data_IF_412072224951
#
_entry.id   IF_412072224951
#
_cell.length_a   1.000
_cell.length_b   1.000
_cell.length_c   1.000
_cell.angle_alpha   90.00
_cell.angle_beta   90.00
_cell.angle_gamma   90.00
#
_symmetry.space_group_name_H-M   'P 1'
#
loop_
_entity.id
_entity.type
_entity.pdbx_description
1 polymer ?
#
# COMPACT_ATOMS: atom_id res chain seq x y z
N UNK A 1 77.16 -83.39 -91.45
CA UNK A 1 76.72 -83.17 -90.35
C UNK A 1 76.61 -81.98 -90.11
N UNK A 2 75.67 -81.03 -90.09
CA UNK A 2 75.29 -79.80 -89.81
C UNK A 2 74.07 -79.75 -88.58
N UNK A 3 73.98 -78.95 -88.05
CA UNK A 3 72.86 -78.87 -86.61
C UNK A 3 71.63 -78.28 -87.09
N UNK A 4 70.68 -79.06 -86.77
CA UNK A 4 69.17 -78.41 -87.50
C UNK A 4 68.65 -77.74 -85.98
N UNK A 5 68.09 -76.49 -85.90
CA UNK A 5 67.74 -76.05 -84.67
C UNK A 5 66.36 -76.26 -84.45
N UNK A 6 65.95 -76.43 -83.34
CA UNK A 6 64.62 -76.60 -82.94
C UNK A 6 63.83 -75.23 -82.72
N UNK A 7 62.38 -75.64 -83.62
CA UNK A 7 61.53 -74.52 -83.31
C UNK A 7 60.32 -74.28 -82.43
N UNK A 8 59.93 -73.40 -82.09
CA UNK A 8 58.73 -72.86 -80.98
C UNK A 8 57.50 -73.34 -81.77
N UNK A 9 57.58 -74.12 -82.95
CA UNK A 9 56.54 -74.46 -84.00
C UNK A 9 56.60 -75.88 -83.75
N UNK A 10 57.57 -76.82 -83.39
CA UNK A 10 57.70 -78.20 -83.44
C UNK A 10 57.29 -78.68 -81.64
N UNK A 11 57.72 -77.57 -81.06
CA UNK A 11 57.30 -77.84 -79.23
C UNK A 11 55.84 -77.77 -79.25
N UNK A 12 54.98 -76.53 -80.17
CA UNK A 12 53.51 -76.45 -79.93
C UNK A 12 53.01 -77.83 -80.65
N UNK A 13 53.33 -78.22 -81.54
CA UNK A 13 52.58 -79.68 -82.42
C UNK A 13 53.02 -80.72 -81.19
N UNK A 14 54.23 -80.91 -80.88
CA UNK A 14 54.64 -82.00 -79.45
C UNK A 14 53.45 -82.20 -78.55
N UNK A 15 54.18 -80.74 -78.32
CA UNK A 15 52.57 -80.80 -76.94
C UNK A 15 51.14 -80.63 -77.28
N UNK A 16 50.21 -80.40 -78.33
CA UNK A 16 48.54 -80.86 -78.89
C UNK A 16 48.80 -82.21 -78.91
N UNK A 17 49.75 -82.81 -79.46
CA UNK A 17 50.03 -84.44 -79.96
C UNK A 17 49.76 -85.29 -78.05
N UNK A 18 50.34 -84.40 -77.36
CA UNK A 18 50.74 -85.56 -76.24
C UNK A 18 49.22 -85.19 -75.31
N UNK A 19 48.45 -83.89 -75.62
CA UNK A 19 47.07 -83.49 -74.46
C UNK A 19 46.45 -84.32 -75.73
N UNK A 20 46.05 -84.22 -76.71
CA UNK A 20 45.24 -85.25 -77.79
C UNK A 20 45.27 -86.70 -77.12
N UNK A 21 46.78 -87.04 -77.06
CA UNK A 21 46.39 -88.44 -76.29
C UNK A 21 46.62 -88.40 -74.48
N UNK A 22 45.57 -87.16 -74.38
CA UNK A 22 45.37 -87.05 -72.67
C UNK A 22 46.72 -87.48 -71.75
N UNK A 23 47.89 -87.04 -72.01
CA UNK A 23 49.55 -87.43 -70.81
C UNK A 23 49.26 -85.94 -70.58
N UNK A 24 50.09 -85.34 -69.61
CA UNK A 24 50.79 -84.27 -69.10
C UNK A 24 51.53 -84.02 -69.93
N UNK A 25 51.89 -82.79 -70.65
CA UNK A 25 53.36 -82.03 -71.62
C UNK A 25 54.16 -82.11 -70.75
N UNK A 26 55.06 -82.94 -70.41
CA UNK A 26 56.22 -82.55 -69.32
C UNK A 26 57.69 -82.32 -70.06
N UNK A 27 58.54 -81.58 -69.96
CA UNK A 27 59.65 -81.77 -70.79
C UNK A 27 60.14 -82.58 -71.22
N UNK A 28 60.03 -83.54 -70.72
CA UNK A 28 61.00 -85.15 -70.88
C UNK A 28 59.88 -85.42 -71.90
N UNK A 29 58.26 -85.84 -71.67
CA UNK A 29 57.43 -85.99 -72.68
C UNK A 29 57.33 -85.63 -74.03
N UNK A 30 57.50 -84.03 -74.26
CA UNK A 30 57.75 -83.63 -74.90
C UNK A 30 58.58 -83.60 -75.98
N UNK A 31 59.97 -83.65 -75.29
CA UNK A 31 60.99 -84.48 -75.93
C UNK A 31 61.20 -85.91 -76.64
N UNK A 32 60.73 -86.38 -75.94
CA UNK A 32 60.62 -87.73 -76.69
C UNK A 32 59.40 -87.93 -77.45
N UNK A 33 58.78 -86.98 -77.82
CA UNK A 33 57.40 -86.72 -78.93
C UNK A 33 58.38 -86.19 -80.21
N UNK A 34 59.26 -85.55 -79.98
CA UNK A 34 60.42 -84.23 -80.93
C UNK A 34 61.29 -85.39 -81.23
N UNK A 35 61.30 -86.50 -80.37
CA UNK A 35 62.30 -87.84 -81.74
C UNK A 35 63.55 -87.78 -81.04
N UNK A 36 63.94 -87.35 -79.47
CA UNK A 36 65.19 -87.07 -78.49
C UNK A 36 66.14 -85.77 -78.94
N UNK A 37 65.43 -85.06 -79.99
CA UNK A 37 66.22 -83.65 -80.28
C UNK A 37 65.31 -82.61 -79.45
N UNK A 38 67.08 -81.58 -79.21
CA UNK A 38 66.53 -80.47 -77.90
C UNK A 38 66.98 -80.83 -76.89
N UNK A 39 67.76 -79.18 -76.38
CA UNK A 39 67.85 -79.65 -74.69
C UNK A 39 66.73 -78.89 -73.88
N UNK A 40 66.79 -79.96 -72.82
CA UNK A 40 65.59 -79.77 -71.91
C UNK A 40 65.16 -77.91 -71.49
N UNK A 41 66.29 -77.11 -71.67
CA UNK A 41 66.29 -76.03 -71.26
C UNK A 41 65.55 -74.95 -72.22
N UNK A 42 65.71 -75.59 -74.00
CA UNK A 42 65.30 -75.20 -74.55
C UNK A 42 63.45 -75.37 -74.99
N UNK A 43 63.09 -76.88 -74.39
CA UNK A 43 61.72 -76.76 -74.42
C UNK A 43 61.04 -76.44 -73.04
N UNK A 44 61.41 -76.43 -72.43
CA UNK A 44 61.10 -75.41 -71.38
C UNK A 44 60.59 -74.48 -70.98
N UNK A 45 61.33 -73.53 -71.65
CA UNK A 45 61.07 -71.82 -72.09
C UNK A 45 60.10 -71.85 -72.47
N UNK A 46 60.18 -72.64 -74.09
CA UNK A 46 58.62 -72.50 -74.97
C UNK A 46 57.65 -73.32 -74.37
N UNK A 47 57.90 -74.44 -73.38
CA UNK A 47 56.20 -74.68 -72.72
C UNK A 47 56.13 -73.53 -71.62
N UNK A 48 56.75 -72.99 -70.87
CA UNK A 48 56.29 -71.75 -70.51
C UNK A 48 55.61 -70.67 -70.79
N UNK A 49 56.33 -69.80 -72.21
CA UNK A 49 55.44 -69.28 -72.63
C UNK A 49 54.22 -69.82 -73.11
N UNK A 50 54.18 -70.26 -73.49
CA UNK A 50 52.70 -71.18 -73.96
C UNK A 50 51.41 -71.41 -73.17
N UNK A 51 51.85 -71.87 -71.93
CA UNK A 51 50.92 -71.81 -70.53
C UNK A 51 50.36 -70.42 -70.12
N UNK A 52 51.55 -68.99 -70.37
CA UNK A 52 51.28 -67.90 -69.69
C UNK A 52 50.65 -66.99 -70.88
N UNK A 53 50.34 -67.65 -71.99
CA UNK A 53 49.49 -67.05 -73.33
C UNK A 53 48.10 -67.50 -72.80
N UNK A 54 47.63 -68.69 -72.49
CA UNK A 54 46.10 -69.57 -72.70
C UNK A 54 45.59 -69.55 -71.18
N UNK A 55 46.37 -68.61 -70.21
CA UNK A 55 45.92 -68.42 -68.42
C UNK A 55 45.24 -67.07 -68.62
N UNK A 56 45.50 -65.97 -69.26
CA UNK A 56 44.72 -64.60 -69.03
C UNK A 56 43.74 -64.48 -69.78
N UNK A 57 43.15 -65.07 -70.66
CA UNK A 57 41.84 -64.71 -71.17
C UNK A 57 40.74 -65.15 -70.74
N UNK A 58 40.14 -65.83 -70.32
CA UNK A 58 38.90 -66.20 -69.43
C UNK A 58 38.67 -66.18 -68.20
N UNK A 59 39.61 -65.86 -67.61
CA UNK A 59 38.99 -65.19 -66.15
C UNK A 59 39.03 -63.76 -66.25
N UNK A 60 39.24 -62.87 -66.63
CA UNK A 60 39.27 -61.71 -66.64
C UNK A 60 37.42 -61.43 -66.87
N UNK A 61 37.01 -61.83 -67.89
CA UNK A 61 35.52 -61.35 -68.44
C UNK A 61 34.53 -61.68 -67.12
N UNK A 62 34.50 -62.86 -66.65
CA UNK A 62 33.06 -63.20 -65.62
C UNK A 62 33.69 -62.09 -64.07
N UNK A 63 34.84 -61.51 -64.09
CA UNK A 63 35.06 -60.75 -62.68
C UNK A 63 34.80 -59.18 -63.32
N UNK A 64 34.62 -59.22 -64.25
CA UNK A 64 34.92 -57.55 -65.25
C UNK A 64 33.14 -57.44 -65.52
N UNK A 65 32.18 -57.89 -65.64
CA UNK A 65 31.20 -58.49 -65.65
C UNK A 65 29.99 -58.08 -64.20
N UNK A 66 30.75 -59.40 -63.07
CA UNK A 66 30.45 -59.33 -61.85
C UNK A 66 31.07 -57.44 -61.14
N UNK A 67 31.86 -57.02 -61.43
CA UNK A 67 32.48 -55.80 -60.64
C UNK A 67 31.74 -54.49 -61.54
N UNK A 68 31.26 -54.35 -62.88
CA UNK A 68 30.20 -53.43 -63.57
C UNK A 68 28.74 -53.93 -62.56
N UNK A 69 28.38 -55.02 -62.32
CA UNK A 69 26.92 -55.00 -61.84
C UNK A 69 26.90 -54.51 -60.71
N UNK A 70 28.41 -55.02 -59.50
CA UNK A 70 28.13 -54.65 -58.14
C UNK A 70 28.26 -52.96 -58.23
N UNK A 71 29.20 -52.01 -59.54
CA UNK A 71 29.31 -51.19 -59.22
C UNK A 71 27.88 -49.90 -59.78
N UNK A 72 27.11 -50.85 -60.47
CA UNK A 72 26.05 -50.20 -61.36
C UNK A 72 25.12 -50.50 -59.84
N UNK A 73 24.99 -51.56 -58.71
CA UNK A 73 24.23 -51.66 -57.93
C UNK A 73 24.73 -50.72 -56.76
N UNK A 74 26.08 -50.60 -56.17
CA UNK A 74 26.35 -49.56 -55.70
C UNK A 74 25.83 -48.50 -55.66
N UNK A 75 26.00 -47.59 -57.27
CA UNK A 75 25.83 -46.16 -57.78
C UNK A 75 24.21 -46.59 -57.63
N UNK A 76 23.60 -47.25 -57.80
CA UNK A 76 21.76 -46.78 -57.41
C UNK A 76 21.79 -47.29 -56.58
N UNK A 77 22.05 -47.65 -55.25
CA UNK A 77 22.03 -47.90 -54.05
C UNK A 77 22.06 -46.83 -53.21
N UNK A 78 23.13 -46.37 -53.57
CA UNK A 78 23.91 -44.88 -53.54
C UNK A 78 23.33 -43.51 -53.53
N UNK A 79 22.28 -43.67 -55.25
CA UNK A 79 21.54 -42.88 -55.32
C UNK A 79 20.33 -42.65 -54.55
N UNK A 80 19.81 -44.14 -54.25
CA UNK A 80 18.16 -44.44 -53.61
C UNK A 80 18.50 -44.04 -52.29
N UNK A 81 20.33 -44.52 -51.71
CA UNK A 81 20.14 -43.43 -50.29
C UNK A 81 20.55 -41.78 -50.03
N UNK A 82 21.12 -41.24 -50.94
CA UNK A 82 20.94 -39.81 -51.54
C UNK A 82 19.81 -39.40 -51.81
N UNK A 83 18.60 -39.57 -52.11
CA UNK A 83 16.88 -39.36 -52.36
C UNK A 83 16.87 -39.93 -51.04
N UNK A 84 16.83 -40.60 -50.16
CA UNK A 84 16.28 -40.90 -48.92
C UNK A 84 16.97 -39.56 -47.81
N UNK A 85 18.20 -39.62 -47.51
CA UNK A 85 18.75 -38.31 -47.03
C UNK A 85 18.29 -36.85 -47.29
N UNK A 86 17.86 -36.67 -48.86
CA UNK A 86 17.61 -35.55 -49.04
C UNK A 86 16.44 -35.18 -49.11
N UNK A 87 15.47 -36.22 -48.99
CA UNK A 87 14.29 -36.22 -48.24
C UNK A 87 13.61 -36.09 -46.52
N UNK A 88 15.08 -36.83 -45.82
CA UNK A 88 14.73 -36.57 -44.29
C UNK A 88 15.89 -35.09 -44.34
N UNK A 89 16.44 -34.54 -45.22
CA UNK A 89 17.11 -33.11 -45.17
C UNK A 89 16.06 -32.15 -45.23
N UNK A 90 14.99 -32.29 -46.06
CA UNK A 90 13.84 -31.49 -46.12
C UNK A 90 12.89 -31.61 -45.34
N UNK A 91 12.39 -32.65 -44.67
CA UNK A 91 11.77 -32.37 -43.42
C UNK A 91 12.29 -31.98 -42.32
N UNK A 92 13.52 -32.39 -41.89
CA UNK A 92 14.20 -31.88 -40.55
C UNK A 92 14.12 -30.08 -41.04
N UNK A 93 14.45 -29.73 -42.24
CA UNK A 93 14.66 -28.21 -42.33
C UNK A 93 13.33 -27.91 -42.16
N UNK A 94 12.44 -28.45 -42.69
CA UNK A 94 10.41 -28.04 -42.70
C UNK A 94 10.35 -28.08 -40.95
N UNK A 95 10.75 -28.81 -40.32
CA UNK A 95 10.28 -29.45 -38.39
C UNK A 95 11.47 -28.04 -38.34
N UNK A 96 12.70 -27.60 -38.24
CA UNK A 96 13.53 -26.56 -37.90
C UNK A 96 13.20 -25.27 -38.43
N UNK A 97 12.53 -25.03 -39.26
CA UNK A 97 11.42 -23.79 -39.36
C UNK A 97 10.28 -23.46 -38.81
N UNK A 98 9.71 -24.61 -38.93
CA UNK A 98 8.24 -24.70 -37.76
C UNK A 98 8.85 -24.74 -36.44
N UNK A 99 9.68 -24.89 -35.70
CA UNK A 99 10.18 -24.65 -34.50
C UNK A 99 10.56 -23.55 -34.16
N UNK A 100 11.57 -23.08 -35.23
CA UNK A 100 12.50 -21.24 -34.99
C UNK A 100 11.10 -20.56 -35.12
N UNK A 101 9.94 -20.38 -36.12
CA UNK A 101 9.17 -19.62 -36.18
C UNK A 101 7.69 -19.50 -34.87
N UNK A 102 7.64 -20.94 -34.05
CA UNK A 102 7.07 -21.14 -32.98
C UNK A 102 8.15 -20.36 -31.85
N UNK A 103 9.45 -20.59 -31.62
CA UNK A 103 9.89 -19.75 -30.82
C UNK A 103 10.19 -18.41 -31.10
N UNK A 104 10.24 -17.93 -32.06
CA UNK A 104 9.64 -16.48 -32.21
C UNK A 104 8.37 -16.11 -31.49
N UNK A 105 6.98 -17.03 -32.28
CA UNK A 105 5.76 -16.31 -31.37
C UNK A 105 6.36 -15.97 -30.04
N UNK A 106 6.50 -17.70 -29.26
CA UNK A 106 6.72 -17.58 -27.76
C UNK A 106 7.49 -16.50 -27.24
N UNK A 107 8.54 -16.03 -27.97
CA UNK A 107 9.80 -15.23 -27.71
C UNK A 107 8.73 -13.33 -27.59
N UNK A 108 7.98 -13.71 -28.78
CA UNK A 108 7.18 -12.08 -28.87
C UNK A 108 6.17 -12.33 -27.57
N UNK A 109 5.04 -13.21 -27.36
CA UNK A 109 4.10 -13.40 -26.34
C UNK A 109 4.65 -13.00 -24.86
N UNK A 110 5.93 -13.93 -24.66
CA UNK A 110 6.52 -13.61 -23.38
C UNK A 110 7.14 -11.91 -23.04
N UNK A 111 7.22 -11.10 -24.03
CA UNK A 111 7.93 -10.18 -24.02
C UNK A 111 6.42 -9.07 -24.09
N UNK A 112 5.18 -9.37 -24.46
CA UNK A 112 4.17 -9.14 -24.39
C UNK A 112 3.17 -8.46 -23.15
N UNK A 113 3.55 -10.11 -22.38
CA UNK A 113 3.14 -10.41 -21.03
C UNK A 113 4.03 -9.80 -20.19
N UNK A 114 5.71 -9.76 -20.40
CA UNK A 114 6.49 -9.09 -19.48
C UNK A 114 6.19 -7.80 -19.29
N UNK A 115 6.23 -7.07 -20.44
CA UNK A 115 5.82 -5.53 -20.36
C UNK A 115 4.24 -5.12 -19.82
N UNK A 116 2.93 -5.82 -19.90
CA UNK A 116 1.91 -5.85 -19.38
C UNK A 116 2.20 -5.95 -17.81
N UNK A 117 2.61 -6.96 -17.68
CA UNK A 117 3.23 -7.19 -15.80
C UNK A 117 3.64 -5.92 -15.44
N UNK A 118 5.16 -5.94 -15.78
CA UNK A 118 5.70 -4.50 -15.40
C UNK A 118 5.05 -3.52 -15.48
N UNK A 119 4.13 -2.63 -16.64
CA UNK A 119 2.94 -1.94 -16.23
C UNK A 119 2.18 -1.52 -15.58
N UNK A 120 1.20 -3.08 -14.62
CA UNK A 120 0.44 -3.27 -14.04
C UNK A 120 1.11 -3.38 -12.30
N UNK A 121 2.65 -3.44 -12.49
CA UNK A 121 3.49 -3.13 -11.07
C UNK A 121 3.58 -2.33 -10.93
N UNK A 122 4.03 -1.52 -11.93
CA UNK A 122 4.14 0.08 -11.66
C UNK A 122 2.52 0.83 -11.29
N UNK A 123 1.62 0.71 -12.22
CA UNK A 123 0.45 0.77 -11.40
C UNK A 123 0.03 0.65 -10.44
N UNK A 124 -0.43 -0.31 -9.85
CA UNK A 124 -0.06 -0.94 -8.23
C UNK A 124 0.97 -0.33 -7.55
N UNK A 125 1.95 -0.13 -7.53
CA UNK A 125 3.20 0.36 -6.56
C UNK A 125 2.46 2.37 -6.44
N UNK A 126 2.10 2.74 -7.69
CA UNK A 126 1.02 4.13 -7.92
C UNK A 126 -0.18 4.14 -6.99
N UNK A 127 -1.06 3.08 -6.93
CA UNK A 127 -1.86 3.27 -6.03
C UNK A 127 -1.74 2.97 -4.75
N UNK A 128 -0.79 2.18 -4.43
CA UNK A 128 -0.23 2.00 -2.86
C UNK A 128 0.48 3.41 -2.60
N UNK A 129 0.86 4.05 -3.15
CA UNK A 129 1.51 5.08 -2.66
C UNK A 129 0.89 6.61 -2.42
N UNK A 130 -0.71 6.29 -3.48
CA UNK A 130 -1.87 7.26 -3.41
C UNK A 130 -2.45 6.90 -2.28
N UNK A 131 -2.66 5.40 -1.95
CA UNK A 131 -3.13 5.10 -0.69
C UNK A 131 -2.75 5.38 0.52
N UNK A 132 -1.35 4.93 0.66
CA UNK A 132 -0.60 5.48 1.78
C UNK A 132 -0.74 7.05 2.09
N UNK A 133 -0.67 8.13 1.08
CA UNK A 133 -0.67 9.12 1.21
C UNK A 133 -2.03 9.89 1.67
N UNK A 134 -3.01 9.36 1.42
CA UNK A 134 -4.34 9.54 1.50
C UNK A 134 -4.35 9.06 2.92
N UNK A 135 -4.31 7.89 3.28
CA UNK A 135 -4.37 7.26 4.79
C UNK A 135 -3.65 8.27 5.58
N UNK A 136 -2.44 8.59 5.07
CA UNK A 136 -1.56 9.54 6.17
C UNK A 136 -2.42 10.88 6.51
N UNK A 137 -3.31 11.38 5.43
CA UNK A 137 -3.99 13.26 5.42
C UNK A 137 -4.98 12.52 6.04
N UNK A 138 -5.96 11.66 5.87
CA UNK A 138 -6.86 10.86 6.83
C UNK A 138 -6.63 10.71 8.40
N UNK A 139 -5.74 10.34 8.58
CA UNK A 139 -5.27 10.41 10.05
C UNK A 139 -4.51 11.72 11.03
N UNK A 140 -4.41 12.55 10.17
CA UNK A 140 -3.94 13.85 10.59
C UNK A 140 -5.19 14.66 11.05
N UNK A 141 -6.44 14.40 9.93
CA UNK A 141 -7.23 15.22 9.72
C UNK A 141 -8.26 14.27 11.10
N UNK A 142 -8.06 13.31 11.66
CA UNK A 142 -8.80 13.01 12.35
C UNK A 142 -8.23 13.59 13.99
N UNK A 143 -6.84 13.39 13.48
CA UNK A 143 -6.02 13.53 15.06
C UNK A 143 -6.50 15.19 15.12
N UNK A 144 -6.66 16.09 14.10
CA UNK A 144 -7.07 17.78 14.05
C UNK A 144 -8.46 17.43 14.64
N UNK A 145 -9.41 17.15 14.07
CA UNK A 145 -10.78 16.54 14.54
C UNK A 145 -10.97 16.49 15.99
N UNK A 146 -9.93 15.47 16.60
CA UNK A 146 -10.01 15.08 18.03
C UNK A 146 -9.97 16.41 18.74
N UNK A 147 -8.91 16.77 18.22
CA UNK A 147 -8.70 18.13 18.71
C UNK A 147 -9.21 19.43 18.88
N UNK A 148 -10.21 19.53 17.85
CA UNK A 148 -11.26 20.30 17.93
C UNK A 148 -12.13 19.94 18.94
N UNK A 149 -12.68 19.03 19.31
CA UNK A 149 -13.65 18.62 19.39
C UNK A 149 -13.14 18.24 20.98
N UNK A 150 -11.92 18.56 21.25
CA UNK A 150 -11.51 18.55 23.20
C UNK A 150 -11.64 19.98 23.19
N UNK A 151 -11.10 20.80 22.56
CA UNK A 151 -11.56 22.13 22.68
C UNK A 151 -13.28 23.04 22.53
N UNK A 152 -13.96 21.98 22.07
CA UNK A 152 -15.42 22.45 22.18
C UNK A 152 -16.00 21.90 23.96
N UNK A 153 -15.48 20.76 24.09
CA UNK A 153 -15.66 20.56 25.34
C UNK A 153 -15.53 21.05 26.55
N UNK A 154 -13.92 21.60 25.68
CA UNK A 154 -13.35 22.44 27.13
C UNK A 154 -13.96 23.79 27.34
N UNK A 155 -14.66 24.64 26.27
CA UNK A 155 -15.32 25.60 26.28
C UNK A 155 -16.30 25.59 26.30
N UNK A 156 -17.45 24.48 26.24
CA UNK A 156 -18.67 24.55 27.07
C UNK A 156 -18.46 24.18 28.51
N UNK A 157 -17.35 23.63 28.85
CA UNK A 157 -17.65 23.73 30.67
C UNK A 157 -17.15 24.72 31.31
N UNK A 158 -16.58 25.66 30.62
CA UNK A 158 -15.73 27.26 30.91
C UNK A 158 -17.26 28.34 30.64
N UNK A 159 -18.16 27.96 29.80
CA UNK A 159 -19.57 28.36 29.72
C UNK A 159 -20.16 28.37 31.28
N UNK A 160 -20.22 26.87 30.61
CA UNK A 160 -21.14 26.32 32.12
C UNK A 160 -20.90 27.12 33.34
N UNK A 161 -19.38 27.09 33.68
CA UNK A 161 -19.02 27.44 35.23
C UNK A 161 -18.93 29.47 35.09
N UNK A 162 -18.84 30.17 33.83
CA UNK A 162 -18.89 31.47 33.89
C UNK A 162 -21.17 31.73 33.85
N UNK A 163 -21.56 30.67 33.67
CA UNK A 163 -22.90 31.03 33.77
C UNK A 163 -23.46 30.77 35.17
N UNK A 164 -22.82 29.77 35.82
CA UNK A 164 -23.41 29.45 36.95
C UNK A 164 -22.96 30.99 38.22
N UNK A 165 -21.38 31.33 37.61
CA UNK A 165 -20.83 32.44 38.21
C UNK A 165 -21.37 33.56 37.82
N UNK A 166 -22.22 33.92 36.98
CA UNK A 166 -23.14 35.21 36.80
C UNK A 166 -24.55 34.72 37.31
N UNK A 167 -25.05 33.60 37.78
CA UNK A 167 -26.11 33.40 38.34
C UNK A 167 -25.64 34.12 39.59
N UNK A 168 -24.69 33.56 39.99
CA UNK A 168 -24.89 33.60 41.57
C UNK A 168 -24.22 35.20 42.31
N UNK A 169 -23.60 35.89 41.35
CA UNK A 169 -23.73 37.24 41.51
C UNK A 169 -24.93 37.90 41.11
N UNK A 170 -25.80 37.61 39.94
CA UNK A 170 -27.27 37.88 40.23
C UNK A 170 -27.87 38.07 41.42
N UNK A 171 -28.06 36.70 41.79
CA UNK A 171 -28.79 35.99 43.64
C UNK A 171 -27.97 37.45 44.70
N UNK A 172 -26.41 37.05 44.51
CA UNK A 172 -26.27 37.97 45.46
C UNK A 172 -26.61 39.54 45.16
N UNK A 173 -26.36 39.94 43.83
CA UNK A 173 -27.02 41.28 43.99
C UNK A 173 -28.68 41.75 44.42
N UNK A 174 -29.20 40.66 44.02
CA UNK A 174 -30.89 40.60 44.46
C UNK A 174 -31.01 40.60 46.35
N UNK A 175 -30.15 40.07 46.76
CA UNK A 175 -30.26 39.62 48.32
C UNK A 175 -29.35 41.81 48.78
N UNK A 176 -28.88 41.57 48.08
CA UNK A 176 -28.29 43.53 48.64
C UNK A 176 -29.26 44.36 48.37
N UNK A 177 -30.28 44.58 47.53
CA UNK A 177 -31.04 45.20 47.23
C UNK A 177 -32.09 45.01 47.79
N UNK A 178 -32.20 43.66 48.66
CA UNK A 178 -33.39 43.28 49.33
C UNK A 178 -33.24 43.78 50.62
N UNK A 179 -31.94 43.85 50.76
CA UNK A 179 -30.98 44.19 51.94
C UNK A 179 -31.66 45.10 52.26
N UNK A 180 -31.03 46.37 51.40
CA UNK A 180 -30.83 47.70 51.11
C UNK A 180 -32.62 48.03 51.44
N UNK A 181 -33.56 47.34 50.79
CA UNK A 181 -35.13 47.73 51.27
C UNK A 181 -35.66 47.62 51.77
N UNK A 182 -35.38 46.76 53.14
CA UNK A 182 -35.45 46.16 54.43
C UNK A 182 -34.80 47.55 55.24
N UNK A 183 -33.78 48.00 54.94
CA UNK A 183 -32.47 48.77 55.52
C UNK A 183 -33.80 50.28 55.67
N UNK A 184 -34.15 50.57 54.58
CA UNK A 184 -35.22 51.71 54.00
C UNK A 184 -35.98 51.33 54.66
N UNK A 185 -36.91 50.38 54.62
CA UNK A 185 -38.79 50.40 55.43
C UNK A 185 -37.92 49.97 56.91
N UNK A 186 -37.36 49.73 57.38
CA UNK A 186 -36.57 49.98 59.29
C UNK A 186 -36.43 51.21 59.47
N UNK A 187 -35.64 52.06 58.69
CA UNK A 187 -35.21 53.19 59.26
C UNK A 187 -36.77 54.10 58.83
N UNK A 188 -37.42 53.98 57.84
CA UNK A 188 -39.03 54.88 57.69
C UNK A 188 -39.47 54.50 59.05
N UNK A 189 -39.93 53.59 58.99
CA UNK A 189 -40.61 52.91 60.67
C UNK A 189 -40.03 53.32 61.66
N UNK A 190 -39.27 53.30 61.72
CA UNK A 190 -38.47 54.25 63.03
C UNK A 190 -38.47 55.37 63.27
N UNK A 191 -38.29 56.42 62.25
CA UNK A 191 -38.38 57.67 61.99
C UNK A 191 -39.89 57.88 62.35
N UNK A 192 -40.79 57.86 61.65
CA UNK A 192 -42.63 57.70 61.97
C UNK A 192 -43.09 56.77 63.06
N UNK A 193 -41.75 56.28 64.45
CA UNK A 193 -42.43 56.16 65.41
C UNK A 193 -42.02 56.74 66.46
N UNK A 194 -40.81 57.39 66.09
CA UNK A 194 -40.03 58.54 66.74
C UNK A 194 -40.93 59.83 66.24
N UNK A 195 -41.30 59.92 65.10
CA UNK A 195 -42.22 61.20 65.21
C UNK A 195 -43.88 61.15 65.86
N UNK A 196 -44.31 59.65 65.94
CA UNK A 196 -45.60 59.86 66.68
C UNK A 196 -45.37 59.96 68.05
N UNK A 197 -44.21 59.11 68.43
CA UNK A 197 -43.95 59.72 69.99
C UNK A 197 -43.49 61.24 70.52
N UNK A 198 -42.86 61.85 69.73
CA UNK A 198 -42.82 63.76 69.80
C UNK A 198 -44.36 63.70 69.33
N UNK A 199 -44.99 63.87 68.69
CA UNK A 199 -45.99 64.19 68.54
C UNK A 199 -47.19 64.15 69.80
N UNK A 200 -46.79 62.86 70.19
CA UNK A 200 -47.95 62.78 71.42
C UNK A 200 -47.22 63.90 72.89
N UNK A 201 -45.70 64.14 72.78
CA UNK A 201 -45.11 64.94 74.02
C UNK A 201 -45.35 66.25 73.78
N UNK A 202 -45.29 66.43 72.70
CA UNK A 202 -45.93 67.70 72.22
C UNK A 202 -47.14 68.21 72.52
N UNK A 203 -48.32 67.00 72.59
CA UNK A 203 -49.81 67.20 72.85
C UNK A 203 -49.81 66.89 74.43
N UNK A 204 -49.10 66.31 74.92
CA UNK A 204 -49.46 66.34 76.80
C UNK A 204 -48.27 67.34 77.55
N UNK A 205 -47.75 68.42 76.81
CA UNK A 205 -47.21 69.29 77.38
C UNK A 205 -47.96 70.22 77.55
N UNK A 206 -49.03 70.66 75.87
CA UNK A 206 -49.60 71.18 75.25
C UNK A 206 -50.74 71.49 76.56
N UNK A 207 -51.24 69.82 76.63
CA UNK A 207 -52.98 69.83 77.79
C UNK A 207 -51.94 70.68 79.45
N UNK A 208 -51.10 70.02 79.86
CA UNK A 208 -50.21 70.58 80.46
C UNK A 208 -50.48 72.18 80.78
N UNK A 209 -49.70 72.90 79.38
CA UNK A 209 -49.73 74.20 79.40
C UNK A 209 -51.11 74.84 80.02
N UNK A 210 -51.93 74.27 79.41
CA UNK A 210 -53.51 74.64 79.40
C UNK A 210 -54.00 74.59 81.12
N UNK A 211 -53.59 73.27 81.66
CA UNK A 211 -53.91 73.26 83.12
C UNK A 211 -53.16 74.27 83.80
N UNK A 212 -52.09 74.26 83.56
CA UNK A 212 -51.07 75.36 84.79
C UNK A 212 -52.11 76.66 84.45
N UNK A 213 -52.00 77.24 83.07
CA UNK A 213 -53.12 78.51 82.59
C UNK A 213 -54.15 78.47 83.38
N UNK A 214 -54.89 77.51 83.57
CA UNK A 214 -56.18 77.37 84.24
C UNK A 214 -56.48 77.79 85.75
N UNK A 215 -54.90 76.95 86.42
CA UNK A 215 -54.93 77.01 87.73
C UNK A 215 -54.10 78.80 87.99
N UNK A 216 -53.48 79.15 87.35
CA UNK A 216 -53.12 80.63 87.40
C UNK A 216 -54.34 81.48 87.59
N UNK A 217 -55.30 81.14 86.30
CA UNK A 217 -56.51 82.09 86.59
C UNK A 217 -57.16 81.88 87.50
N UNK A 218 -57.33 80.50 87.97
CA UNK A 218 -58.15 80.86 89.67
C UNK A 218 -56.75 81.22 90.59
N UNK A 219 -55.80 80.95 90.54
CA UNK A 219 -55.10 81.80 91.74
C UNK A 219 -55.09 83.23 91.66
N UNK A 220 -55.22 83.76 90.69
CA UNK A 220 -55.26 85.32 90.06
C UNK A 220 -56.55 85.39 90.78
N UNK A 221 -57.74 84.69 90.10
CA UNK A 221 -58.97 84.88 90.89
C UNK A 221 -59.00 85.08 92.85
N UNK A 222 -58.28 84.30 93.01
CA UNK A 222 -58.44 83.82 94.55
C UNK A 222 -57.25 85.30 95.42
N UNK A 223 -56.54 85.66 94.57
CA UNK A 223 -55.55 87.04 94.89
C UNK A 223 -55.99 88.15 94.49
N UNK A 224 -57.10 88.16 94.03
CA UNK A 224 -57.76 89.66 93.96
C UNK A 224 -58.77 89.25 94.57
N UNK A 225 -59.91 88.19 95.01
CA UNK A 225 -60.89 88.38 96.25
C UNK A 225 -59.99 88.70 97.25
N UNK A 226 -58.84 88.24 97.80
CA UNK A 226 -57.86 88.32 99.10
C UNK A 226 -57.71 90.13 98.44
N UNK A 227 -57.49 90.39 98.43
CA UNK A 227 -56.94 91.65 97.80
C UNK A 227 -58.60 92.98 98.30
N UNK A 228 -59.61 92.22 97.41
CA UNK A 228 -60.53 93.14 98.07
C UNK A 228 -61.18 93.22 99.14
N UNK A 229 -61.06 91.37 99.91
CA UNK A 229 -61.34 91.44 101.50
C UNK A 229 -60.14 92.29 101.98
N UNK A 230 -59.02 92.34 101.76
CA UNK A 230 -58.29 93.20 102.26
C UNK A 230 -57.94 94.30 102.53
N UNK A 231 -58.78 95.24 101.05
CA UNK A 231 -59.32 96.50 100.99
C UNK A 231 -60.08 96.81 102.17
N UNK A 232 -61.40 95.73 102.38
CA UNK A 232 -62.65 95.80 102.89
C UNK A 232 -62.35 95.56 104.51
N UNK A 233 -61.17 95.64 104.87
CA UNK A 233 -60.43 94.87 106.38
C UNK A 233 -59.94 96.26 106.80
N UNK A 234 -58.99 96.95 105.58
CA UNK A 234 -58.42 98.12 105.84
C UNK A 234 -59.59 99.19 105.73
N UNK A 235 -60.89 99.06 105.24
CA UNK A 235 -61.49 100.54 105.39
C UNK A 235 -62.71 100.14 106.78
N UNK A 236 -62.53 98.86 107.30
CA UNK A 236 -63.34 98.62 108.58
C UNK A 236 -62.44 98.90 109.57
N UNK A 237 -61.06 98.46 109.63
CA UNK A 237 -60.23 98.99 110.54
C UNK A 237 -59.91 100.29 110.87
N UNK A 238 -60.21 100.94 109.72
CA UNK A 238 -60.02 102.83 109.86
C UNK A 238 -61.06 103.40 110.23
N UNK A 239 -62.45 102.79 109.93
CA UNK A 239 -63.79 103.21 110.67
C UNK A 239 -64.24 102.84 112.43
N UNK A 240 -63.58 101.91 112.58
CA UNK A 240 -63.28 101.50 114.23
C UNK A 240 -61.92 102.28 114.45
N UNK A 241 -60.93 103.03 114.13
CA UNK A 241 -60.06 103.95 114.48
C UNK A 241 -60.65 104.85 114.53
N UNK A 242 -61.51 105.80 113.65
CA UNK A 242 -62.03 106.55 113.46
C UNK A 242 -62.67 106.91 115.23
N UNK A 243 -63.68 105.81 115.54
CA UNK A 243 -64.88 105.46 116.35
C UNK A 243 -64.19 105.13 117.58
N UNK A 244 -63.46 105.08 118.02
CA UNK A 244 -62.00 104.72 118.53
C UNK A 244 -61.37 106.32 119.19
N UNK A 245 -61.42 106.76 118.33
CA UNK A 245 -61.26 108.53 118.52
C UNK A 245 -62.14 109.12 118.43
N UNK A 246 -63.30 108.80 118.59
CA UNK A 246 -64.69 110.18 118.77
C UNK A 246 -64.77 109.25 120.17
N UNK A 247 -64.19 108.59 120.54
CA UNK A 247 -65.08 107.98 122.02
C UNK A 247 -63.82 108.15 123.25
N UNK A 248 -62.66 108.97 123.21
CA UNK A 248 -61.84 109.55 123.95
C UNK A 248 -62.11 110.95 124.02
#
# INVERSE_FOLDING_TARGET
>A
MGRSGLYKSDVKQAREILLAQGKHPSVDAVRIALGNTGSKTTIHKYLRELQEEEGSDRKSSISEVLQDLVERLAGQLQAEANEKLEEANVKHQEQAHAQAELIATLRTEVKDVTERLDKANDALTQEQGAHASTRESLQDLIVTHRAAEQRIVGLDERLYENEQHRQSLEQKHEHARQSLEHYRSSVKEQREQDQRRHEQQVQQLQAEMRQLQQSLVVRQEEVTRLNQEGVRLVSDLSHARKSLHDEQ
#
